data_IF_099561433090
#
_entry.id   IF_099561433090
#
_cell.length_a   1.000
_cell.length_b   1.000
_cell.length_c   1.000
_cell.angle_alpha   90.00
_cell.angle_beta   90.00
_cell.angle_gamma   90.00
#
_symmetry.space_group_name_H-M   'P 1'
#
loop_
_entity.id
_entity.type
_entity.pdbx_description
1 polymer ?
#
# COMPACT_ATOMS: atom_id res chain seq x y z
N UNK A 1 13.68 15.57 -8.56
CA UNK A 1 12.21 16.17 -7.66
C UNK A 1 11.12 15.39 -7.44
N UNK A 2 10.16 14.81 -6.20
CA UNK A 2 9.99 14.13 -6.14
C UNK A 2 8.59 14.79 -6.36
N UNK A 3 7.34 14.50 -7.25
CA UNK A 3 5.94 15.32 -7.89
C UNK A 3 5.69 15.54 -6.98
N UNK A 4 4.85 16.75 -6.54
CA UNK A 4 4.17 17.04 -5.75
C UNK A 4 3.00 16.31 -5.60
N UNK A 5 2.32 16.81 -4.89
CA UNK A 5 0.53 15.95 -4.54
C UNK A 5 -0.35 16.92 -6.15
N UNK A 6 -0.96 15.77 -6.73
CA UNK A 6 -1.65 16.30 -7.79
C UNK A 6 -2.72 17.22 -6.99
N UNK A 7 -3.35 18.45 -7.69
CA UNK A 7 -4.67 19.38 -7.75
C UNK A 7 -5.64 17.96 -7.60
N UNK A 8 -6.65 18.17 -6.34
CA UNK A 8 -7.91 17.18 -6.74
C UNK A 8 -8.83 17.86 -5.73
N UNK A 9 -10.33 17.67 -6.10
CA UNK A 9 -11.40 18.25 -5.22
C UNK A 9 -11.98 16.66 -4.28
N UNK A 10 -11.67 16.29 -3.35
CA UNK A 10 -12.22 15.23 -2.49
C UNK A 10 -13.50 15.59 -1.89
N UNK A 11 -14.64 15.11 -2.49
CA UNK A 11 -15.98 15.04 -1.61
C UNK A 11 -15.82 14.70 -0.57
N UNK A 12 -17.05 14.97 0.27
CA UNK A 12 -17.09 14.77 1.62
C UNK A 12 -17.79 13.05 1.05
N UNK A 13 -17.38 12.12 2.58
CA UNK A 13 -17.58 10.57 2.43
C UNK A 13 -19.36 10.58 2.68
N UNK A 14 -19.96 10.05 1.78
CA UNK A 14 -21.56 9.65 1.68
C UNK A 14 -21.61 7.99 2.04
N UNK A 15 -22.54 8.39 2.98
CA UNK A 15 -22.36 6.48 3.80
C UNK A 15 -23.83 6.33 2.90
N UNK A 16 -23.27 4.63 2.96
CA UNK A 16 -24.76 4.51 2.37
C UNK A 16 -25.52 3.70 3.65
N UNK A 17 -26.97 3.75 3.61
CA UNK A 17 -27.46 3.14 4.57
C UNK A 17 -28.73 1.93 3.57
N UNK A 18 -28.30 0.97 4.35
CA UNK A 18 -29.52 0.22 3.84
C UNK A 18 -30.48 -0.67 5.30
N UNK A 19 -31.37 0.15 4.99
CA UNK A 19 -32.46 -0.48 6.29
C UNK A 19 -33.49 0.82 6.29
N UNK A 20 -34.57 0.60 6.57
CA UNK A 20 -35.96 1.17 6.69
C UNK A 20 -35.43 2.37 7.78
N UNK A 21 -36.06 3.48 7.67
CA UNK A 21 -35.58 4.63 8.53
C UNK A 21 -36.30 4.89 9.84
N UNK A 22 -37.01 3.82 10.08
CA UNK A 22 -38.07 3.99 10.83
C UNK A 22 -37.52 3.41 12.15
N UNK A 23 -36.17 2.25 12.08
CA UNK A 23 -35.43 1.41 13.22
C UNK A 23 -34.67 2.33 13.17
N UNK A 24 -33.88 2.85 14.18
CA UNK A 24 -32.86 3.65 15.12
C UNK A 24 -31.39 2.41 15.25
N UNK A 25 -31.42 1.63 13.79
CA UNK A 25 -30.34 0.71 13.50
C UNK A 25 -29.61 0.37 12.39
N UNK A 26 -30.18 1.63 11.82
CA UNK A 26 -29.30 1.78 10.47
C UNK A 26 -27.90 2.08 10.24
N UNK A 27 -27.27 1.26 10.55
CA UNK A 27 -25.44 1.49 11.11
C UNK A 27 -25.03 1.34 9.57
N UNK A 28 -24.15 1.93 8.99
CA UNK A 28 -23.51 2.59 8.15
C UNK A 28 -22.79 1.58 8.27
N UNK A 29 -22.61 0.09 6.89
CA UNK A 29 -21.58 -0.65 6.92
C UNK A 29 -20.36 -0.30 5.29
N UNK A 30 -20.78 0.69 4.77
CA UNK A 30 -20.38 0.72 3.88
C UNK A 30 -20.15 2.76 3.63
N UNK A 31 -19.10 3.53 3.39
CA UNK A 31 -19.11 4.61 2.84
C UNK A 31 -18.42 5.23 1.41
N UNK A 32 -18.74 5.94 0.78
CA UNK A 32 -18.11 6.56 -0.82
C UNK A 32 -17.20 7.55 -0.10
N UNK A 33 -16.48 7.82 -0.89
CA UNK A 33 -15.49 9.19 -1.03
C UNK A 33 -15.26 9.61 -2.37
N UNK A 34 -16.17 10.35 -3.16
CA UNK A 34 -15.54 10.92 -4.78
C UNK A 34 -14.70 11.74 -4.53
N UNK A 35 -13.31 11.65 -5.52
CA UNK A 35 -12.48 12.41 -6.15
C UNK A 35 -12.35 13.03 -7.11
N UNK A 36 -12.90 13.83 -7.44
CA UNK A 36 -12.76 14.77 -8.62
C UNK A 36 -10.94 15.20 -9.33
N UNK A 37 -10.70 14.66 -10.16
CA UNK A 37 -9.37 15.85 -10.68
C UNK A 37 -10.08 16.94 -11.43
N UNK A 38 -8.99 17.73 -11.31
CA UNK A 38 -9.29 18.73 -11.71
C UNK A 38 -9.58 18.69 -13.58
N UNK A 39 -10.39 19.24 -15.06
CA UNK A 39 -10.27 19.07 -16.12
C UNK A 39 -9.09 19.14 -17.13
N UNK A 40 -8.25 20.06 -15.96
CA UNK A 40 -7.11 21.00 -17.14
C UNK A 40 -6.13 19.59 -17.38
N UNK A 41 -6.23 20.06 -18.69
CA UNK A 41 -5.39 18.89 -19.96
C UNK A 41 -5.87 16.85 -19.49
N UNK A 42 -6.88 16.78 -20.27
CA UNK A 42 -7.51 15.56 -19.83
C UNK A 42 -6.63 14.22 -20.46
N UNK A 43 -5.59 14.75 -21.10
CA UNK A 43 -4.73 13.99 -21.61
C UNK A 43 -3.72 13.49 -20.49
N UNK A 44 -3.45 13.91 -19.50
CA UNK A 44 -1.62 13.05 -18.53
C UNK A 44 -1.96 12.98 -17.01
N UNK A 45 -3.74 13.21 -16.47
CA UNK A 45 -3.79 12.80 -15.21
C UNK A 45 -3.64 11.32 -14.85
N UNK A 46 -2.47 10.54 -15.37
CA UNK A 46 -1.84 9.36 -14.56
C UNK A 46 -1.94 9.19 -13.13
N UNK A 47 -2.60 8.39 -12.40
CA UNK A 47 -2.60 8.57 -11.25
C UNK A 47 -1.58 7.79 -10.59
N UNK A 48 -0.81 7.72 -10.32
CA UNK A 48 0.73 6.98 -9.73
C UNK A 48 0.79 6.05 -8.71
N UNK A 49 -0.12 7.06 -7.43
CA UNK A 49 0.23 6.73 -6.39
C UNK A 49 -1.47 7.41 -4.99
N UNK A 50 -1.76 6.60 -4.64
CA UNK A 50 -2.82 6.89 -3.43
C UNK A 50 -2.30 6.98 -2.03
N UNK A 51 -2.45 7.71 -1.75
CA UNK A 51 -1.74 8.08 0.19
C UNK A 51 -2.82 8.66 0.96
N UNK A 52 -3.18 7.61 2.19
CA UNK A 52 -4.10 8.16 2.65
C UNK A 52 -3.84 7.72 4.16
N UNK A 53 -4.60 7.97 5.41
CA UNK A 53 -4.58 7.68 6.38
C UNK A 53 -5.83 7.12 7.04
N UNK A 54 -5.44 5.68 7.29
CA UNK A 54 -7.04 5.02 7.75
C UNK A 54 -7.52 5.58 8.97
N UNK A 55 -8.85 5.48 8.62
CA UNK A 55 -9.82 5.85 10.29
C UNK A 55 -10.93 5.13 10.03
N UNK A 56 -10.41 3.78 10.62
CA UNK A 56 -11.23 2.61 11.17
C UNK A 56 -12.10 1.69 9.48
N UNK A 57 -11.47 2.19 8.45
CA UNK A 57 -12.03 1.18 7.66
C UNK A 57 -11.40 0.12 7.36
N UNK A 58 -12.38 -1.01 7.63
CA UNK A 58 -11.65 -2.63 7.54
C UNK A 58 -11.27 -2.80 5.83
N UNK A 59 -12.08 -2.77 4.81
CA UNK A 59 -11.60 -2.85 3.51
C UNK A 59 -11.80 -1.74 2.50
N UNK A 60 -11.38 -1.51 1.47
CA UNK A 60 -11.01 -0.97 0.31
C UNK A 60 -11.54 -1.28 -0.85
N UNK A 61 -12.33 -0.56 -1.77
CA UNK A 61 -12.31 -0.74 -3.20
C UNK A 61 -12.20 0.53 -3.70
N UNK A 62 -11.25 0.69 -4.63
CA UNK A 62 -11.25 1.64 -5.75
C UNK A 62 -11.70 1.50 -7.37
N UNK A 63 -12.48 2.17 -7.88
CA UNK A 63 -13.29 2.82 -8.84
C UNK A 63 -12.63 3.78 -9.79
N UNK A 64 -12.34 3.70 -10.29
CA UNK A 64 -12.09 4.92 -11.86
C UNK A 64 -12.94 5.06 -12.34
N UNK A 65 -13.55 6.52 -12.93
CA UNK A 65 -14.00 6.52 -14.10
C UNK A 65 -13.29 6.94 -15.31
N UNK A 66 -13.22 6.42 -16.80
CA UNK A 66 -12.33 6.71 -17.51
C UNK A 66 -13.38 7.51 -18.94
N UNK A 67 -12.56 8.44 -19.33
CA UNK A 67 -13.10 8.62 -20.75
C UNK A 67 -12.63 7.36 -21.46
N UNK A 68 -13.74 7.23 -22.55
CA UNK A 68 -13.06 6.27 -23.77
C UNK A 68 -12.94 7.01 -25.22
N UNK A 69 -11.75 6.73 -25.71
CA UNK A 69 -11.19 7.88 -26.87
C UNK A 69 -12.01 7.94 -28.09
N UNK A 70 -12.85 6.83 -28.13
CA UNK A 70 -13.63 6.42 -29.52
C UNK A 70 -15.05 7.08 -29.94
N UNK A 71 -15.69 8.07 -29.16
CA UNK A 71 -16.78 8.81 -28.83
C UNK A 71 -16.30 10.00 -29.57
N UNK A 72 -16.08 9.92 -31.06
CA UNK A 72 -16.37 10.92 -31.72
C UNK A 72 -17.98 11.25 -31.96
N UNK A 73 -18.28 12.56 -31.30
CA UNK A 73 -20.02 12.58 -31.11
C UNK A 73 -21.29 12.53 -30.50
N UNK A 74 -21.07 11.39 -29.18
CA UNK A 74 -21.69 11.36 -28.52
C UNK A 74 -20.77 11.29 -27.22
N UNK A 75 -21.42 12.26 -26.26
CA UNK A 75 -20.65 12.31 -25.26
C UNK A 75 -20.05 11.39 -24.54
N UNK A 76 -19.36 11.12 -24.85
CA UNK A 76 -18.52 9.50 -24.53
C UNK A 76 -18.86 8.88 -22.77
N UNK A 77 -19.27 7.87 -22.91
CA UNK A 77 -19.95 6.97 -21.83
C UNK A 77 -18.95 7.19 -20.95
N UNK A 78 -19.34 7.99 -19.87
CA UNK A 78 -18.29 7.47 -18.79
C UNK A 78 -18.41 5.90 -17.85
N UNK A 79 -17.48 5.27 -17.92
CA UNK A 79 -17.33 4.06 -17.29
C UNK A 79 -16.67 3.81 -16.00
N UNK A 80 -17.84 2.96 -15.12
CA UNK A 80 -16.77 3.38 -13.72
C UNK A 80 -16.24 1.88 -14.27
N UNK A 81 -15.00 1.43 -13.60
CA UNK A 81 -13.79 0.18 -13.68
C UNK A 81 -13.58 0.21 -12.15
N UNK A 82 -13.54 -1.32 -12.07
CA UNK A 82 -12.83 -1.51 -10.97
C UNK A 82 -11.43 -1.47 -10.59
N UNK A 83 -10.26 -0.82 -10.13
CA UNK A 83 -8.69 -0.84 -10.04
C UNK A 83 -8.43 -1.79 -8.65
N UNK A 84 -9.31 -1.73 -7.97
CA UNK A 84 -8.89 -2.61 -6.59
C UNK A 84 -10.08 -2.86 -5.96
N UNK A 85 -9.74 -3.90 -5.70
CA UNK A 85 -10.96 -5.10 -5.07
C UNK A 85 -10.78 -5.56 -3.57
N UNK A 86 -11.54 -4.77 -2.43
CA UNK A 86 -11.60 -5.62 -1.49
C UNK A 86 -10.60 -4.88 -0.56
N UNK A 87 -9.41 -4.55 -1.02
CA UNK A 87 -7.68 -4.52 -0.31
C UNK A 87 -8.25 -4.30 1.16
N UNK A 88 -7.37 -5.09 2.40
CA UNK A 88 -7.63 -4.82 3.62
C UNK A 88 -6.64 -4.15 4.07
N UNK A 89 -7.63 -3.08 4.88
CA UNK A 89 -6.79 -2.20 5.91
C UNK A 89 -6.43 -2.72 7.24
N UNK A 90 -7.48 -3.17 7.38
CA UNK A 90 -7.78 -3.69 9.05
C UNK A 90 -7.73 -5.34 8.86
N UNK A 91 -6.58 -6.23 9.67
CA UNK A 91 -6.35 -8.00 9.23
C UNK A 91 -7.98 -8.09 9.96
N UNK A 92 -8.14 -7.47 11.29
CA UNK A 92 -8.80 -7.76 12.11
C UNK A 92 -9.87 -6.89 11.97
N UNK A 93 -10.79 -6.80 11.64
CA UNK A 93 -12.35 -5.33 11.71
C UNK A 93 -12.53 -4.89 12.79
N UNK A 94 -12.36 -6.12 13.73
CA UNK A 94 -12.99 -5.97 15.23
C UNK A 94 -12.24 -5.25 16.23
N UNK A 95 -10.68 -4.69 15.62
CA UNK A 95 -9.73 -4.44 16.59
C UNK A 95 -9.15 -3.33 15.70
N UNK A 96 -8.42 -2.42 16.72
CA UNK A 96 -7.82 -1.20 16.39
C UNK A 96 -6.62 -1.17 15.58
N UNK A 97 -5.98 -2.57 15.43
CA UNK A 97 -4.86 -3.15 14.18
C UNK A 97 -5.24 -2.60 13.27
N UNK A 98 -4.12 -1.37 12.57
CA UNK A 98 -4.57 -0.91 11.34
C UNK A 98 -5.23 0.41 10.62
N UNK A 99 -6.11 0.79 11.85
CA UNK A 99 -7.01 1.30 12.09
C UNK A 99 -6.60 3.45 11.67
N UNK A 100 -5.25 3.62 11.95
CA UNK A 100 -5.13 4.26 12.05
C UNK A 100 -3.41 4.67 11.26
N UNK A 101 -3.05 3.35 10.74
CA UNK A 101 -1.78 3.51 9.92
C UNK A 101 -1.82 4.24 8.57
N UNK A 102 -1.01 5.13 7.76
CA UNK A 102 -0.79 5.13 6.46
C UNK A 102 -0.23 4.49 5.04
N UNK A 103 -1.47 4.32 4.24
CA UNK A 103 -1.07 3.46 3.34
C UNK A 103 -0.76 3.99 1.83
N UNK A 104 -0.34 3.36 0.99
CA UNK A 104 0.28 4.08 -0.20
C UNK A 104 -0.15 2.94 -1.04
N UNK A 105 -1.01 2.88 -1.72
CA UNK A 105 -1.78 2.03 -2.85
C UNK A 105 -0.71 3.06 -4.09
N UNK A 106 -0.38 1.92 -4.94
CA UNK A 106 0.81 1.93 -6.13
C UNK A 106 -0.08 1.31 -7.43
N UNK A 107 0.30 1.95 -8.80
CA UNK A 107 -0.24 1.65 -9.67
C UNK A 107 -0.21 -0.03 -10.01
N UNK A 108 1.33 -0.28 -9.52
CA UNK A 108 1.00 -1.89 -10.03
C UNK A 108 0.29 -2.63 -9.20
N UNK A 109 -0.55 -2.34 -8.21
CA UNK A 109 -1.31 -3.23 -7.63
C UNK A 109 -2.88 -2.91 -8.14
N UNK A 110 -3.31 -2.56 -9.06
CA UNK A 110 -4.24 -2.10 -9.45
C UNK A 110 -4.36 -2.85 -10.55
N UNK A 111 -5.68 -3.37 -10.82
CA UNK A 111 -6.17 -4.12 -11.70
C UNK A 111 -6.39 -4.18 -13.34
N UNK A 112 -6.21 -2.71 -13.77
CA UNK A 112 -6.39 -2.03 -14.79
C UNK A 112 -5.79 -0.63 -15.15
N UNK A 113 -5.39 -0.26 -16.25
CA UNK A 113 -4.60 0.83 -16.74
C UNK A 113 -5.30 2.74 -15.97
N UNK A 114 -4.72 2.83 -14.52
CA UNK A 114 -5.79 4.28 -14.33
C UNK A 114 -4.68 5.33 -15.41
N UNK A 115 -5.06 5.40 -16.48
CA UNK A 115 -4.54 6.61 -17.72
C UNK A 115 -5.90 7.04 -17.89
N UNK A 116 -5.66 8.45 -17.98
CA UNK A 116 -7.39 9.16 -18.51
C UNK A 116 -8.35 8.90 -17.66
N UNK A 117 -8.01 9.37 -16.10
CA UNK A 117 -9.15 8.99 -15.39
C UNK A 117 -9.51 10.46 -15.00
N UNK A 118 -11.28 10.80 -14.79
CA UNK A 118 -11.79 11.40 -14.69
C UNK A 118 -12.23 11.71 -13.18
N UNK A 119 -12.43 10.95 -12.65
CA UNK A 119 -12.77 10.65 -11.34
C UNK A 119 -12.19 9.40 -10.47
N UNK A 120 -12.12 9.14 -9.34
CA UNK A 120 -11.87 7.93 -8.34
C UNK A 120 -12.89 8.20 -7.38
N UNK A 121 -13.68 6.50 -7.16
CA UNK A 121 -14.45 6.39 -6.23
C UNK A 121 -13.49 5.36 -5.00
N UNK A 122 -13.60 5.89 -3.63
CA UNK A 122 -13.02 5.05 -3.07
C UNK A 122 -14.30 4.57 -2.12
N UNK A 123 -14.69 3.41 -1.98
CA UNK A 123 -15.89 2.66 -0.94
C UNK A 123 -15.22 1.68 0.06
N UNK A 124 -15.69 2.46 0.68
CA UNK A 124 -15.22 2.23 2.21
C UNK A 124 -15.93 1.11 2.98
N UNK A 125 -15.45 0.02 3.56
CA UNK A 125 -16.79 -0.88 4.20
C UNK A 125 -15.78 -1.47 5.44
N UNK A 126 -17.11 -1.44 6.64
CA UNK A 126 -16.46 -1.80 7.63
C UNK A 126 -17.67 -2.65 7.98
N UNK A 127 -17.44 -3.96 8.52
CA UNK A 127 -18.25 -4.85 8.30
C UNK A 127 -18.62 -5.07 10.64
N UNK A 128 -17.51 -4.29 11.08
CA UNK A 128 -17.46 -4.46 12.71
C UNK A 128 -18.77 -3.65 12.97
N UNK A 129 -20.01 -4.09 13.90
CA UNK A 129 -20.67 -2.68 13.90
C UNK A 129 -20.04 -2.17 15.24
N UNK A 130 -19.04 -2.27 15.73
CA UNK A 130 -17.96 -1.57 17.02
C UNK A 130 -18.12 0.33 16.38
N UNK A 131 -17.71 0.40 15.27
CA UNK A 131 -16.90 1.29 14.60
C UNK A 131 -18.14 1.97 13.83
N UNK A 132 -18.65 3.03 14.29
CA UNK A 132 -20.05 3.79 13.68
C UNK A 132 -19.40 5.02 12.77
N UNK A 133 -18.25 5.24 12.98
CA UNK A 133 -17.75 6.40 12.03
C UNK A 133 -16.48 5.82 11.60
N UNK A 134 -16.26 5.76 10.54
CA UNK A 134 -14.76 5.42 9.51
C UNK A 134 -14.78 5.97 8.30
N UNK A 135 -13.46 6.40 7.82
CA UNK A 135 -13.15 7.29 6.24
C UNK A 135 -11.74 7.04 6.63
N UNK A 136 -11.22 8.06 5.32
CA UNK A 136 -10.08 7.97 5.03
C UNK A 136 -9.61 9.52 5.30
N UNK A 137 -8.63 9.63 6.01
CA UNK A 137 -8.02 10.94 6.59
C UNK A 137 -6.62 11.53 5.33
N UNK A 138 -6.14 12.65 5.71
CA UNK A 138 -5.28 13.35 4.50
C UNK A 138 -5.31 12.41 3.55
N UNK A 139 -6.35 11.96 2.99
CA UNK A 139 -5.80 11.30 1.10
C UNK A 139 -5.07 12.44 -0.14
N UNK A 140 -4.16 11.68 -0.81
CA UNK A 140 -3.73 13.03 -1.09
C UNK A 140 -3.15 11.62 -2.64
N UNK A 141 -3.36 12.33 -3.97
CA UNK A 141 -3.31 11.30 -5.16
C UNK A 141 -2.31 12.05 -5.79
N UNK A 142 -0.81 11.03 -5.97
CA UNK A 142 0.48 11.39 -6.87
C UNK A 142 0.11 10.66 -8.20
N UNK A 143 0.30 12.21 -9.45
CA UNK A 143 0.22 11.80 -10.40
C UNK A 143 1.77 10.81 -10.56
N UNK A 144 1.12 9.71 -11.94
CA UNK A 144 2.75 9.09 -12.20
C UNK A 144 3.56 10.19 -13.15
N UNK A 145 4.71 10.35 -12.44
CA UNK A 145 5.95 11.46 -12.59
C UNK A 145 5.42 10.77 -14.52
N UNK A 146 6.42 12.26 -15.30
CA UNK A 146 6.11 11.61 -16.67
C UNK A 146 7.78 10.92 -16.40
N UNK A 147 7.81 10.45 -16.20
CA UNK A 147 9.04 9.21 -16.96
C UNK A 147 9.24 9.58 -18.25
N UNK A 148 9.48 9.90 -19.06
CA UNK A 148 9.95 10.05 -20.13
C UNK A 148 10.53 8.43 -20.46
N UNK A 149 9.99 7.89 -21.23
CA UNK A 149 10.62 6.36 -21.65
C UNK A 149 12.38 6.32 -21.89
N UNK A 150 12.90 6.66 -21.10
CA UNK A 150 14.24 6.71 -20.81
C UNK A 150 14.20 5.93 -18.91
N UNK A 151 14.60 4.84 -19.24
CA UNK A 151 15.57 4.20 -18.20
C UNK A 151 16.53 5.32 -17.50
N UNK A 152 16.07 5.65 -16.84
CA UNK A 152 16.89 6.97 -15.64
C UNK A 152 17.30 5.43 -14.64
N UNK A 153 18.11 4.82 -15.60
CA UNK A 153 19.27 4.26 -14.47
C UNK A 153 19.75 5.22 -13.84
N UNK A 154 19.72 4.88 -12.24
CA UNK A 154 20.47 6.05 -11.46
C UNK A 154 22.03 6.46 -12.51
N UNK A 155 22.49 7.18 -12.47
CA UNK A 155 22.90 8.44 -12.84
C UNK A 155 24.82 7.59 -13.13
N UNK A 156 24.62 7.05 -11.22
CA UNK A 156 26.21 6.19 -10.97
C UNK A 156 26.31 4.88 -11.87
N UNK A 157 25.59 4.22 -12.12
CA UNK A 157 25.09 3.21 -12.96
C UNK A 157 25.66 3.41 -14.36
N UNK A 158 25.40 4.58 -14.98
CA UNK A 158 25.83 5.41 -16.45
C UNK A 158 27.17 5.18 -17.18
N UNK A 159 27.87 5.62 -15.49
CA UNK A 159 29.72 5.36 -15.44
C UNK A 159 29.72 4.06 -15.26
N UNK A 160 29.14 2.89 -15.09
CA UNK A 160 29.50 1.54 -15.52
C UNK A 160 29.61 1.46 -17.24
N UNK A 161 30.03 2.14 -17.99
CA UNK A 161 30.51 2.21 -19.43
C UNK A 161 31.97 1.15 -19.50
N UNK A 162 32.55 0.28 -20.11
CA UNK A 162 33.49 -0.93 -19.91
C UNK A 162 34.92 -0.54 -19.54
N UNK A 163 35.21 -1.05 -18.66
CA UNK A 163 36.59 -0.18 -17.87
C UNK A 163 37.32 -0.37 -18.57
N UNK A 164 37.90 0.66 -19.12
CA UNK A 164 38.84 1.43 -19.79
C UNK A 164 39.93 0.85 -19.01
N UNK A 165 40.40 -0.62 -19.73
CA UNK A 165 41.91 -0.98 -19.37
C UNK A 165 43.01 0.05 -18.60
N UNK A 166 43.57 0.27 -17.59
CA UNK A 166 44.73 0.55 -17.08
C UNK A 166 45.78 -0.44 -16.95
N UNK A 167 46.59 -0.22 -17.91
CA UNK A 167 47.93 -0.67 -17.94
C UNK A 167 48.50 -0.55 -16.28
N UNK A 168 48.64 -2.06 -15.76
CA UNK A 168 49.73 -2.79 -15.23
C UNK A 168 48.84 -2.04 -13.28
N UNK A 169 48.69 -2.42 -12.65
CA UNK A 169 48.76 -2.94 -11.15
C UNK A 169 48.32 -4.52 -10.99
N UNK A 170 49.80 -5.71 -10.96
CA UNK A 170 49.15 -6.65 -10.75
C UNK A 170 49.13 -7.10 -9.40
N UNK A 171 47.84 -7.18 -9.21
CA UNK A 171 47.64 -7.92 -7.46
C UNK A 171 46.57 -7.51 -7.37
N UNK A 172 45.49 -8.45 -6.92
CA UNK A 172 44.60 -8.22 -5.74
C UNK A 172 42.93 -8.63 -6.53
N UNK A 173 42.87 -9.38 -7.59
CA UNK A 173 41.45 -10.10 -7.48
C UNK A 173 41.43 -10.64 -6.86
N UNK A 174 40.65 -11.38 -5.61
CA UNK A 174 40.88 -12.66 -5.03
C UNK A 174 40.21 -13.74 -5.56
N UNK A 175 41.18 -14.77 -6.30
CA UNK A 175 40.28 -16.10 -6.78
C UNK A 175 39.12 -16.71 -7.03
N UNK A 176 38.43 -16.33 -7.54
CA UNK A 176 36.71 -16.79 -7.52
C UNK A 176 36.59 -18.33 -6.81
N UNK A 177 37.64 -18.80 -7.12
CA UNK A 177 37.15 -20.40 -7.15
C UNK A 177 37.40 -20.81 -5.47
N UNK A 178 38.49 -19.55 -4.81
CA UNK A 178 38.75 -19.46 -3.37
C UNK A 178 37.35 -18.86 -2.55
N UNK A 179 37.29 -17.56 -3.05
CA UNK A 179 36.37 -17.00 -2.33
C UNK A 179 34.85 -18.08 -2.30
N UNK A 180 34.21 -18.55 -3.31
CA UNK A 180 33.02 -19.95 -3.61
C UNK A 180 33.52 -20.49 -2.56
N UNK A 181 34.83 -21.25 -2.77
CA UNK A 181 34.92 -22.66 -1.87
C UNK A 181 34.69 -21.60 -0.27
N UNK A 182 35.55 -20.56 0.29
CA UNK A 182 35.32 -20.26 2.01
C UNK A 182 33.70 -19.46 1.87
N UNK A 183 32.67 -19.42 0.93
CA UNK A 183 31.28 -19.19 1.23
C UNK A 183 30.56 -21.02 1.05
N UNK A 184 31.00 -21.89 0.12
CA UNK A 184 30.26 -22.84 0.87
C UNK A 184 30.77 -23.26 1.62
N UNK A 185 31.93 -23.36 2.17
CA UNK A 185 32.59 -24.21 3.63
C UNK A 185 31.87 -23.91 5.00
N UNK A 186 31.15 -22.13 4.85
CA UNK A 186 30.91 -21.12 5.43
C UNK A 186 29.01 -21.81 5.63
N UNK A 187 28.51 -22.00 4.61
CA UNK A 187 27.00 -22.11 4.17
C UNK A 187 26.45 -24.16 5.29
N UNK A 188 27.98 -24.87 4.49
CA UNK A 188 28.07 -26.32 5.21
C UNK A 188 28.25 -25.97 6.73
N UNK A 189 29.29 -25.11 7.50
CA UNK A 189 28.68 -25.60 9.19
C UNK A 189 27.68 -24.62 9.72
N UNK A 190 26.78 -23.88 8.83
CA UNK A 190 25.62 -22.93 8.94
C UNK A 190 24.62 -24.05 8.72
N UNK A 191 24.69 -25.02 8.21
CA UNK A 191 23.69 -26.28 8.14
C UNK A 191 23.97 -27.29 9.37
N UNK A 192 25.37 -27.56 9.09
CA UNK A 192 25.74 -28.34 10.58
C UNK A 192 25.18 -27.75 11.86
N UNK A 193 25.23 -26.56 11.86
CA UNK A 193 24.74 -26.01 13.14
C UNK A 193 23.33 -26.21 13.66
N UNK A 194 22.85 -26.18 12.38
CA UNK A 194 21.43 -26.28 12.42
C UNK A 194 20.68 -27.29 12.53
N UNK A 195 21.74 -28.50 11.87
CA UNK A 195 21.23 -30.13 12.05
C UNK A 195 22.13 -30.37 13.66
N UNK A 196 23.07 -29.48 14.49
CA UNK A 196 23.51 -29.71 15.39
C UNK A 196 22.63 -29.24 16.95
N UNK A 197 21.45 -28.27 15.79
CA UNK A 197 20.86 -27.71 17.51
C UNK A 197 20.01 -28.56 17.96
N UNK A 198 20.73 -28.96 19.24
CA UNK A 198 19.56 -29.68 20.30
C UNK A 198 18.53 -28.64 20.70
N UNK A 199 17.37 -29.13 20.78
CA UNK A 199 16.39 -28.29 21.37
C UNK A 199 16.28 -27.80 22.79
N UNK A 200 17.02 -27.00 23.42
CA UNK A 200 17.51 -26.74 24.04
C UNK A 200 17.32 -24.92 24.03
N UNK A 201 16.08 -24.50 24.23
CA UNK A 201 15.79 -22.44 24.02
C UNK A 201 16.88 -22.35 24.79
N UNK A 202 17.79 -22.17 24.41
CA UNK A 202 18.73 -19.99 25.20
C UNK A 202 16.79 -19.30 25.44
N UNK A 203 17.07 -18.92 26.77
CA UNK A 203 16.02 -18.07 27.31
C UNK A 203 14.75 -18.15 27.22
N UNK A 204 13.90 -18.66 28.16
CA UNK A 204 12.65 -18.65 28.83
C UNK A 204 12.80 -18.49 30.25
N UNK A 205 13.01 -17.40 30.47
CA UNK A 205 12.91 -17.95 32.39
C UNK A 205 11.03 -17.66 32.10
N UNK A 206 10.84 -18.98 32.86
CA UNK A 206 9.13 -18.85 33.34
C UNK A 206 9.17 -18.42 34.77
N UNK A 207 8.67 -16.98 34.35
CA UNK A 207 8.02 -16.25 36.03
C UNK A 207 6.59 -16.83 36.15
N UNK A 208 6.41 -17.95 37.09
CA UNK A 208 5.54 -18.85 37.71
C UNK A 208 4.19 -17.21 38.17
N UNK A 209 2.90 -17.63 37.41
CA UNK A 209 1.81 -16.24 37.39
C UNK A 209 1.03 -16.64 38.52
N UNK A 210 1.88 -15.70 39.41
CA UNK A 210 0.83 -15.17 40.81
C UNK A 210 0.96 -13.72 40.78
N UNK A 211 0.08 -12.95 40.36
CA UNK A 211 -0.42 -11.60 40.99
C UNK A 211 -2.14 -12.01 41.36
N UNK A 212 -2.07 -11.82 42.77
CA UNK A 212 -3.23 -12.10 43.17
C UNK A 212 -3.60 -10.44 43.61
N UNK A 213 -4.70 -9.99 42.91
CA UNK A 213 -4.99 -8.62 42.65
C UNK A 213 -6.19 -8.47 44.21
N UNK A 214 -5.78 -8.64 45.59
CA UNK A 214 -6.77 -8.35 46.59
C UNK A 214 -7.25 -7.11 46.34
N UNK A 215 -8.48 -7.37 45.89
CA UNK A 215 -9.62 -5.95 45.62
C UNK A 215 -10.38 -5.95 46.87
N UNK A 216 -9.45 -5.01 47.97
CA UNK A 216 -9.64 -4.68 49.31
C UNK A 216 -11.26 -3.60 48.97
N UNK A 217 -12.01 -3.82 49.05
CA UNK A 217 -13.72 -3.32 48.99
C UNK A 217 -13.38 -2.55 50.70
N UNK A 218 -13.43 -1.65 50.67
CA UNK A 218 -13.64 -0.70 51.48
C UNK A 218 -14.97 0.03 51.57
N UNK A 219 -16.04 -0.52 52.72
CA UNK A 219 -16.69 0.18 53.28
C UNK A 219 -17.02 1.33 53.66
#
# INVERSE_FOLDING_TARGET
MAPGPAPCTVRSPVVLQVGDVKTDLARPGVAIIDVALPPAQPLDVRVGEIVFKNSYTAFLTVRVQRRRPCDVGREGARKWVTCLWNHCLMPSPHTETGSQDYFSLFRHQMLCDVDQVTAVRLILRQPSPVWLHFTLEELRLYPKGQQSLQTDFPTWLSHLAPQQQPENLHGGIPDPEKVSTEVQQLWVLTEMIRANQTAARIGRFDVDGCYDINLLSYT
#
